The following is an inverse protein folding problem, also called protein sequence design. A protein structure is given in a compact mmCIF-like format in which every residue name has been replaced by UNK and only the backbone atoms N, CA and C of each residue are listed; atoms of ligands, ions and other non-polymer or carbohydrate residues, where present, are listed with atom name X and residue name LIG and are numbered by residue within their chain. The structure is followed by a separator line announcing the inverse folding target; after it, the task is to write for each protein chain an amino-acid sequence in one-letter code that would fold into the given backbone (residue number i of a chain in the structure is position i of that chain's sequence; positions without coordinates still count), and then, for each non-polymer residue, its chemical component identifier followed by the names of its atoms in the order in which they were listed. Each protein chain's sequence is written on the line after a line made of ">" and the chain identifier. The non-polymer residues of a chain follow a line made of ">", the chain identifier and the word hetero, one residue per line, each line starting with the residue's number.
data_IF_880755303161
#
_entry.id   IF_880755303161
#
_cell.length_a   1.000
_cell.length_b   1.000
_cell.length_c   1.000
_cell.angle_alpha   90.00
_cell.angle_beta   90.00
_cell.angle_gamma   90.00
#
_symmetry.space_group_name_H-M   'P 1'
#
loop_
_entity.id
_entity.type
_entity.pdbx_description
1 polymer ?
#
# COMPACT_ATOMS: atom_id res chain seq x y z
N UNK A 1 -0.56 -9.50 -12.09
CA UNK A 1 0.28 -8.49 -11.17
C UNK A 1 -1.37 -8.21 -10.24
N UNK A 2 -1.50 -8.40 -9.12
CA UNK A 2 -2.65 -7.14 -8.75
C UNK A 2 -2.24 -6.52 -7.98
N UNK A 3 -2.97 -4.94 -8.54
CA UNK A 3 -2.71 -3.44 -7.89
C UNK A 3 -3.40 -3.67 -6.95
N UNK A 4 -3.48 -2.95 -5.92
CA UNK A 4 -4.79 -2.34 -4.71
C UNK A 4 -3.94 -0.83 -4.49
N UNK A 5 -4.97 -0.01 -4.53
CA UNK A 5 -5.53 1.22 -4.51
C UNK A 5 -5.46 1.46 -3.08
N UNK A 6 -4.73 2.02 -2.10
CA UNK A 6 -4.98 2.78 -1.12
C UNK A 6 -4.68 4.24 -0.59
N UNK A 7 -5.09 4.81 0.29
CA UNK A 7 -4.88 5.88 0.65
C UNK A 7 -3.64 6.36 0.99
N UNK A 8 -3.44 7.70 1.92
CA UNK A 8 -1.97 7.81 2.32
C UNK A 8 -1.30 7.05 3.06
N UNK A 9 -1.26 5.62 3.46
CA UNK A 9 -1.46 4.98 4.62
C UNK A 9 0.00 5.00 4.71
N UNK A 10 0.67 4.09 3.21
CA UNK A 10 1.93 3.29 2.91
C UNK A 10 3.21 4.57 3.03
N UNK A 11 3.06 5.89 2.56
CA UNK A 11 3.70 6.53 1.74
C UNK A 11 3.97 7.53 3.06
N UNK A 12 3.11 8.07 4.36
CA UNK A 12 3.75 8.89 5.48
C UNK A 12 4.85 9.60 5.21
N UNK A 13 4.71 10.48 4.13
CA UNK A 13 5.73 11.52 3.90
C UNK A 13 7.54 10.85 4.02
N UNK A 14 7.56 9.69 3.58
CA UNK A 14 8.90 9.31 3.84
C UNK A 14 9.63 9.17 2.15
N UNK A 15 9.09 10.01 1.25
CA UNK A 15 9.82 9.59 -0.22
C UNK A 15 9.59 11.22 -0.89
N UNK A 16 10.22 11.54 -2.14
CA UNK A 16 9.70 12.62 -2.95
C UNK A 16 8.71 12.96 -3.35
N UNK A 17 7.89 12.55 -2.73
CA UNK A 17 5.78 13.26 -3.32
C UNK A 17 5.63 14.20 -2.21
N UNK A 18 6.28 14.32 -1.02
CA UNK A 18 5.68 15.07 0.29
C UNK A 18 5.71 16.41 -0.26
N UNK A 19 6.72 17.32 -0.74
CA UNK A 19 6.86 18.43 -1.18
C UNK A 19 5.59 18.84 -1.57
N UNK A 20 5.25 18.17 -2.72
CA UNK A 20 3.75 18.50 -3.63
C UNK A 20 2.84 18.39 -3.01
N UNK A 21 2.58 16.98 -1.74
CA UNK A 21 1.73 17.33 -0.91
C UNK A 21 1.66 18.51 -0.10
N UNK A 22 2.79 19.09 0.67
CA UNK A 22 2.72 20.04 0.95
C UNK A 22 1.81 21.24 0.30
N UNK A 23 2.03 21.14 -0.68
CA UNK A 23 1.91 22.57 -2.17
C UNK A 23 0.35 22.33 -2.56
N UNK A 24 -0.48 20.62 -2.35
CA UNK A 24 -1.74 20.20 -3.01
C UNK A 24 -1.56 19.93 -3.83
N UNK A 25 -0.38 19.44 -4.43
CA UNK A 25 -0.33 18.66 -5.39
C UNK A 25 -0.19 17.34 -5.86
N UNK A 26 -1.30 17.00 -6.23
CA UNK A 26 -2.17 15.43 -6.26
C UNK A 26 -0.91 14.78 -6.90
N UNK A 27 -0.16 13.42 -5.96
CA UNK A 27 0.64 12.30 -6.46
C UNK A 27 0.24 11.32 -6.32
N UNK A 28 0.77 10.17 -6.64
CA UNK A 28 0.44 8.82 -7.33
C UNK A 28 2.17 8.34 -6.80
N UNK A 29 1.71 7.30 -5.29
CA UNK A 29 3.05 6.96 -5.32
C UNK A 29 3.10 5.39 -5.26
N UNK A 30 3.58 4.80 -6.16
CA UNK A 30 3.75 3.17 -6.43
C UNK A 30 4.47 2.61 -5.54
N UNK A 31 4.34 1.36 -4.84
CA UNK A 31 5.62 0.86 -4.01
C UNK A 31 4.95 -0.71 -4.24
N UNK A 32 5.74 -1.33 -3.62
CA UNK A 32 5.79 -3.01 -3.43
C UNK A 32 5.80 -3.19 -1.98
N UNK A 33 5.41 -1.64 -1.71
CA UNK A 33 6.44 -1.63 0.15
C UNK A 33 7.89 -1.47 0.02
N UNK A 34 7.74 -2.44 1.73
CA UNK A 34 9.39 -2.29 1.92
C UNK A 34 9.94 -3.78 2.30
N UNK A 35 11.06 -4.72 1.66
CA UNK A 35 11.45 -5.63 1.44
C UNK A 35 12.38 -5.73 3.00
N UNK A 36 13.14 -7.38 3.47
CA UNK A 36 14.24 -7.18 4.54
C UNK A 36 15.34 -6.70 4.10
N UNK A 37 15.81 -6.22 3.07
CA UNK A 37 17.16 -5.46 2.53
C UNK A 37 16.94 -3.83 2.39
N UNK A 38 15.63 -3.01 2.52
CA UNK A 38 15.11 -2.13 2.52
C UNK A 38 16.22 -1.10 3.81
N UNK A 39 16.99 -0.34 3.13
CA UNK A 39 18.15 0.65 3.81
C UNK A 39 19.19 -0.22 4.06
N UNK A 40 19.61 -1.36 3.69
CA UNK A 40 21.08 -1.97 3.95
C UNK A 40 21.84 -2.01 2.67
N UNK A 41 23.18 -2.15 2.32
CA UNK A 41 23.58 -2.58 1.62
C UNK A 41 23.31 -3.44 0.80
N UNK A 42 22.47 -4.51 0.98
CA UNK A 42 22.33 -5.66 0.04
C UNK A 42 20.67 -4.85 -0.52
N UNK A 43 20.15 -3.73 -0.47
CA UNK A 43 19.11 -3.22 -1.58
C UNK A 43 19.94 -3.02 -2.65
N UNK A 44 20.23 -3.82 -3.41
CA UNK A 44 20.81 -3.91 -4.58
C UNK A 44 20.01 -4.65 -5.91
N UNK A 45 20.89 -4.68 -6.71
CA UNK A 45 19.90 -5.05 -8.38
C UNK A 45 19.87 -6.53 -8.09
N UNK A 46 20.60 -7.17 -6.76
CA UNK A 46 20.11 -8.46 -6.86
C UNK A 46 18.66 -9.20 -5.85
N UNK A 47 17.98 -7.75 -5.37
CA UNK A 47 16.75 -8.25 -4.83
C UNK A 47 15.64 -7.54 -5.30
N UNK A 48 16.02 -7.61 -6.93
CA UNK A 48 14.94 -6.73 -7.35
C UNK A 48 14.25 -8.38 -8.49
N UNK A 49 13.13 -8.35 -8.10
CA UNK A 49 12.51 -8.93 -8.93
C UNK A 49 11.86 -8.66 -10.18
N UNK A 50 12.87 -9.03 -11.54
CA UNK A 50 13.27 -8.04 -12.56
C UNK A 50 11.67 -8.13 -13.53
N UNK A 51 10.80 -9.44 -12.86
CA UNK A 51 9.63 -9.87 -13.82
C UNK A 51 8.55 -8.70 -13.41
N UNK A 52 8.38 -9.02 -11.79
CA UNK A 52 7.69 -8.04 -11.12
C UNK A 52 7.34 -6.51 -11.41
N UNK A 53 8.79 -6.60 -11.27
CA UNK A 53 9.53 -4.82 -11.95
C UNK A 53 8.72 -4.29 -13.38
N UNK A 54 8.78 -5.46 -13.97
CA UNK A 54 8.20 -5.23 -15.52
C UNK A 54 6.66 -4.86 -15.73
N UNK A 55 6.13 -6.24 -14.78
CA UNK A 55 4.25 -5.75 -14.34
C UNK A 55 4.14 -4.50 -13.81
N UNK A 56 4.74 -3.90 -12.80
CA UNK A 56 4.81 -2.66 -12.16
C UNK A 56 4.78 -1.52 -12.99
N UNK A 57 6.11 -1.41 -13.71
CA UNK A 57 6.20 -0.32 -14.92
C UNK A 57 4.80 -0.39 -15.96
N UNK A 58 3.94 -1.53 -16.44
CA UNK A 58 3.33 -1.45 -16.93
C UNK A 58 2.02 -0.80 -16.98
N UNK A 59 1.78 -1.11 -15.34
CA UNK A 59 0.65 -0.22 -14.58
C UNK A 59 1.32 1.44 -14.67
N UNK A 60 2.53 1.57 -14.44
CA UNK A 60 2.76 2.96 -14.04
C UNK A 60 2.65 3.67 -15.59
N UNK A 61 2.81 2.89 -16.43
CA UNK A 61 2.83 3.65 -17.49
C UNK A 61 1.37 3.52 -18.13
N UNK A 62 0.19 2.76 -18.18
CA UNK A 62 -1.05 2.97 -18.35
C UNK A 62 -1.99 3.77 -17.28
N UNK A 63 -1.17 4.17 -15.95
CA UNK A 63 -2.24 4.93 -15.26
C UNK A 63 -1.51 6.75 -15.75
N UNK A 64 0.14 6.51 -16.19
CA UNK A 64 0.50 8.15 -16.70
C UNK A 64 -0.15 8.01 -18.47
N UNK A 65 -0.34 6.93 -18.57
CA UNK A 65 -1.26 7.65 -20.28
C UNK A 65 -2.33 7.52 -20.16
N UNK A 66 -3.41 7.41 -19.07
CA UNK A 66 -4.78 7.83 -18.84
C UNK A 66 -5.14 8.97 -18.45
N UNK A 67 -3.98 9.14 -17.35
CA UNK A 67 -3.59 10.78 -16.93
C UNK A 67 -3.32 11.68 -17.92
N UNK A 68 -2.50 11.41 -18.64
CA UNK A 68 -2.17 12.46 -20.22
C UNK A 68 -3.17 12.07 -21.15
N UNK A 69 -4.14 11.53 -21.38
CA UNK A 69 -4.83 11.49 -22.45
C UNK A 69 -5.48 12.66 -22.28
N UNK A 70 -5.83 13.79 -23.44
CA UNK A 70 -7.10 14.00 -23.28
C UNK A 70 -8.63 13.49 -23.25
N UNK A 71 -9.61 13.78 -22.52
CA UNK A 71 -10.89 13.42 -22.34
C UNK A 71 -11.48 13.73 -23.55
N UNK A 72 -12.88 13.15 -23.89
CA UNK A 72 -13.50 13.46 -24.99
C UNK A 72 -14.15 14.66 -25.47
N UNK A 73 -13.94 15.60 -24.79
CA UNK A 73 -14.48 17.28 -25.10
C UNK A 73 -12.73 17.62 -25.30
N UNK A 74 -11.79 17.23 -25.28
CA UNK A 74 -10.30 17.65 -25.71
C UNK A 74 -9.71 18.16 -24.55
N UNK A 75 -10.25 18.35 -23.55
CA UNK A 75 -9.49 18.82 -21.81
C UNK A 75 -9.38 17.24 -21.40
N UNK A 76 -7.98 17.93 -20.75
CA UNK A 76 -7.03 16.97 -19.44
C UNK A 76 -7.91 16.77 -17.98
N UNK A 77 -7.96 15.95 -17.60
CA UNK A 77 -8.76 15.45 -16.26
C UNK A 77 -7.94 16.65 -15.73
N UNK A 78 -8.57 17.46 -14.84
CA UNK A 78 -8.07 18.63 -14.12
C UNK A 78 -8.17 17.51 -12.33
N UNK A 79 -7.02 16.59 -11.98
CA UNK A 79 -7.15 16.16 -10.70
C UNK A 79 -7.82 17.37 -9.52
N UNK A 80 -8.88 16.55 -8.61
CA UNK A 80 -9.10 17.82 -7.90
C UNK A 80 -8.30 17.13 -6.55
N UNK A 81 -7.49 18.28 -5.66
CA UNK A 81 -7.16 18.22 -4.52
C UNK A 81 -8.68 17.68 -3.48
N UNK A 82 -8.89 16.63 -3.17
CA UNK A 82 -9.87 16.36 -1.87
C UNK A 82 -9.33 16.60 -0.48
N UNK A 83 -9.60 17.46 0.22
CA UNK A 83 -9.50 17.73 1.72
C UNK A 83 -9.94 16.28 2.22
N UNK A 84 -9.16 14.83 2.29
CA UNK A 84 -9.99 13.57 2.26
C UNK A 84 -9.41 13.37 4.04
N UNK A 85 -9.60 12.44 4.71
CA UNK A 85 -9.46 11.72 5.96
C UNK A 85 -8.04 10.73 5.45
N UNK A 86 -7.32 10.51 6.20
CA UNK A 86 -6.06 10.18 5.99
C UNK A 86 -6.44 8.49 5.26
N UNK A 87 -7.22 7.75 5.74
CA UNK A 87 -7.83 6.73 5.18
C UNK A 87 -9.21 6.79 5.19
N UNK A 88 -9.97 5.71 3.96
CA UNK A 88 -11.18 5.78 4.20
C UNK A 88 -11.56 3.96 4.29
N UNK A 89 -12.86 3.53 4.11
CA UNK A 89 -13.54 2.35 3.96
C UNK A 89 -12.70 1.73 2.99
N UNK A 90 -12.78 2.23 1.77
CA UNK A 90 -12.17 1.69 0.70
C UNK A 90 -10.63 1.01 0.98
N UNK A 91 -9.89 1.26 1.88
CA UNK A 91 -8.79 1.36 2.29
C UNK A 91 -8.52 0.20 3.13
N UNK A 92 -9.64 -0.18 4.20
CA UNK A 92 -9.35 -1.32 4.52
C UNK A 92 -9.91 -2.30 4.13
N UNK A 93 -11.24 -2.26 3.15
CA UNK A 93 -11.34 -3.54 1.69
C UNK A 93 -9.75 -3.66 1.23
N UNK A 94 -8.95 -2.77 0.86
CA UNK A 94 -8.09 -3.01 -0.40
C UNK A 94 -6.79 -3.56 0.96
N UNK A 95 -6.62 -3.19 2.24
CA UNK A 95 -5.79 -3.93 3.41
C UNK A 95 -6.07 -5.37 3.28
N UNK A 96 -7.47 -5.78 3.55
CA UNK A 96 -8.16 -6.46 4.35
C UNK A 96 -7.74 -8.01 2.83
N UNK A 97 -7.71 -7.09 1.58
CA UNK A 97 -7.24 -8.35 0.39
C UNK A 97 -5.93 -8.75 0.27
N UNK A 98 -5.21 -7.59 0.88
CA UNK A 98 -3.60 -7.36 1.00
C UNK A 98 -3.08 -8.77 1.86
N UNK A 99 -4.22 -8.83 2.72
CA UNK A 99 -3.81 -9.61 4.33
C UNK A 99 -4.10 -11.02 3.63
N UNK A 100 -5.19 -10.82 3.25
CA UNK A 100 -5.70 -12.15 3.05
C UNK A 100 -4.65 -13.09 1.76
N UNK A 101 -4.45 -12.07 0.66
CA UNK A 101 -3.83 -12.76 -0.42
C UNK A 101 -2.20 -13.24 0.24
N UNK A 102 -1.86 -12.67 1.27
CA UNK A 102 -0.43 -13.17 2.11
C UNK A 102 -0.41 -14.04 2.49
N UNK A 103 -1.69 -14.85 3.59
CA UNK A 103 -1.81 -15.73 4.28
C UNK A 103 -1.60 -17.09 3.77
N UNK A 104 -0.83 -17.71 2.66
CA UNK A 104 -0.38 -19.38 2.52
C UNK A 104 1.27 -18.58 3.00
N UNK A 105 1.82 -17.67 2.63
CA UNK A 105 3.20 -17.05 3.16
C UNK A 105 4.03 -17.25 4.78
N UNK A 106 1.96 -17.04 5.82
CA UNK A 106 2.14 -16.80 7.06
C UNK A 106 3.05 -17.67 7.57
N UNK A 107 3.28 -18.96 7.57
CA UNK A 107 4.20 -19.97 8.37
C UNK A 107 5.62 -19.76 8.22
N UNK A 108 5.94 -18.86 7.54
CA UNK A 108 7.19 -18.06 7.44
C UNK A 108 8.00 -17.45 8.79
N UNK A 109 6.76 -17.03 9.11
CA UNK A 109 7.00 -15.52 10.47
C UNK A 109 6.92 -16.08 11.53
N UNK A 110 7.48 -15.94 12.53
CA UNK A 110 7.71 -15.93 13.92
C UNK A 110 6.23 -15.90 14.48
N UNK A 111 5.40 -16.81 15.38
CA UNK A 111 4.19 -16.04 15.92
C UNK A 111 3.90 -15.50 16.80
N UNK A 112 4.81 -14.48 17.19
CA UNK A 112 4.70 -13.41 17.76
C UNK A 112 4.27 -11.89 16.65
N UNK A 113 4.74 -12.07 15.90
CA UNK A 113 4.07 -10.83 14.40
C UNK A 113 3.01 -12.08 14.21
N UNK A 114 2.70 -12.64 13.73
CA UNK A 114 0.90 -13.36 13.70
C UNK A 114 0.27 -13.23 14.70
N UNK A 115 0.46 -13.14 16.39
CA UNK A 115 0.34 -12.79 17.08
C UNK A 115 -0.42 -11.13 17.13
N UNK A 116 0.39 -10.23 16.59
CA UNK A 116 0.53 -9.19 16.36
C UNK A 116 -0.77 -8.52 15.70
N UNK A 117 -0.31 -8.89 14.50
CA UNK A 117 -1.48 -8.79 13.50
C UNK A 117 -3.02 -9.40 13.36
N UNK A 118 -3.14 -10.21 13.98
CA UNK A 118 -4.42 -11.55 14.19
C UNK A 118 -5.59 -10.22 14.93
N UNK A 119 -5.38 -9.50 16.02
CA UNK A 119 -6.66 -8.58 16.04
C UNK A 119 -6.54 -7.53 14.71
N UNK A 120 -5.90 -7.32 14.26
CA UNK A 120 -5.94 -6.21 13.10
C UNK A 120 -7.16 -7.04 12.56
N UNK A 121 -6.68 -8.13 12.24
CA UNK A 121 -7.58 -8.46 11.25
C UNK A 121 -9.28 -8.78 11.40
N UNK A 122 -9.29 -9.15 12.74
CA UNK A 122 -11.10 -9.16 13.47
C UNK A 122 -11.05 -7.50 13.00
N UNK A 123 -10.74 -6.50 13.44
CA UNK A 123 -11.17 -5.23 13.34
C UNK A 123 -11.19 -4.79 11.55
N UNK A 124 -10.49 -5.35 10.41
CA UNK A 124 -10.76 -4.71 9.24
C UNK A 124 -12.03 -5.64 9.17
N UNK A 125 -11.93 -6.87 9.66
CA UNK A 125 -13.40 -7.79 9.04
C UNK A 125 -14.87 -6.93 9.28
N UNK A 126 -14.64 -5.90 10.91
CA UNK A 126 -15.69 -6.11 11.42
C UNK A 126 -15.88 -4.36 10.61
N UNK A 127 -15.05 -3.79 10.18
CA UNK A 127 -15.35 -2.53 9.38
C UNK A 127 -15.94 -2.54 7.98
N UNK A 128 -15.24 -3.53 7.22
CA UNK A 128 -15.60 -3.74 5.90
C UNK A 128 -16.96 -4.17 5.85
N UNK A 129 -17.38 -5.18 7.06
CA UNK A 129 -18.99 -5.64 7.30
C UNK A 129 -19.64 -4.33 8.10
N UNK A 130 -19.59 -3.55 8.08
CA UNK A 130 -19.64 -2.30 8.72
C UNK A 130 -20.55 -1.86 7.34
N UNK A 131 -19.86 -1.23 6.48
CA UNK A 131 -19.32 -0.57 5.26
C UNK A 131 -19.08 0.93 5.24
N UNK A 132 -19.06 1.70 4.64
CA UNK A 132 -18.41 2.91 4.32
C UNK A 132 -18.98 4.27 5.43
N UNK A 133 -20.83 3.52 5.48
CA UNK A 133 -21.92 4.92 6.32
C UNK A 133 -20.86 4.93 7.82
N UNK A 134 -20.81 4.06 8.34
CA UNK A 134 -19.92 3.49 9.71
C UNK A 134 -18.89 3.95 9.94
N UNK A 135 -17.88 4.18 9.29
CA UNK A 135 -16.62 4.46 9.27
C UNK A 135 -15.98 5.55 9.87
N UNK A 136 -15.76 5.93 10.74
CA UNK A 136 -15.00 6.64 11.75
C UNK A 136 -13.70 6.83 11.86
N UNK A 137 -13.14 7.76 13.14
CA UNK A 137 -11.99 8.02 13.82
C UNK A 137 -11.67 7.27 14.30
N UNK A 138 -12.14 6.16 14.68
CA UNK A 138 -11.73 5.07 15.30
C UNK A 138 -11.19 3.97 14.50
N UNK A 139 -12.48 3.37 13.51
CA UNK A 139 -11.75 3.06 12.34
C UNK A 139 -10.81 3.50 11.76
N UNK A 140 -10.38 4.10 11.72
CA UNK A 140 -8.75 5.12 10.94
C UNK A 140 -8.08 4.75 11.84
N UNK A 141 -7.83 4.60 13.00
CA UNK A 141 -7.09 4.79 14.15
C UNK A 141 -6.62 2.92 13.74
N UNK A 142 -7.53 1.73 14.40
CA UNK A 142 -7.36 0.57 13.74
C UNK A 142 -6.87 0.19 12.57
N UNK A 143 -7.09 0.42 11.08
CA UNK A 143 -6.60 0.67 10.24
C UNK A 143 -5.34 1.00 9.96
N UNK A 144 -4.89 1.72 10.86
CA UNK A 144 -3.43 2.43 10.83
C UNK A 144 -2.57 1.55 11.79
N UNK A 145 -3.19 0.91 12.91
CA UNK A 145 -2.52 -0.22 13.27
C UNK A 145 -2.46 -1.53 12.55
N UNK A 146 -3.38 -1.77 11.44
CA UNK A 146 -3.38 -2.94 11.24
C UNK A 146 -2.28 -2.82 9.79
N UNK A 147 -1.88 -1.74 9.24
CA UNK A 147 -0.49 -1.38 8.10
C UNK A 147 0.37 -1.18 8.42
N UNK A 148 0.47 -0.86 9.97
CA UNK A 148 1.93 -1.23 10.60
C UNK A 148 2.43 -2.28 11.38
N UNK A 149 1.58 -3.33 11.80
CA UNK A 149 2.11 -4.56 11.61
C UNK A 149 2.00 -5.06 10.35
N UNK A 150 1.10 -5.01 9.75
CA UNK A 150 1.69 -5.12 8.14
C UNK A 150 3.12 -5.36 7.27
N UNK A 151 3.32 -3.72 7.88
CA UNK A 151 4.90 -3.56 7.10
C UNK A 151 6.00 -3.83 8.00
N UNK A 152 5.49 -4.25 9.94
CA UNK A 152 6.56 -5.41 10.67
C UNK A 152 6.63 -6.51 9.82
N UNK A 153 5.55 -7.24 9.67
CA UNK A 153 5.78 -8.41 8.89
C UNK A 153 6.31 -8.56 7.73
N UNK A 154 6.33 -7.42 6.84
CA UNK A 154 6.89 -7.49 5.56
C UNK A 154 8.50 -7.14 5.36
N UNK A 155 9.29 -6.74 6.16
CA UNK A 155 10.10 -5.99 7.10
C UNK A 155 11.07 -7.32 7.47
N UNK A 156 9.99 -8.51 8.30
CA UNK A 156 10.49 -9.38 9.13
C UNK A 156 11.47 -10.65 7.65
N UNK A 157 12.82 -11.15 8.49
CA UNK A 157 13.57 -11.87 7.49
C UNK A 157 14.89 -11.50 7.12
N UNK A 158 15.75 -12.45 6.88
CA UNK A 158 17.27 -12.03 5.78
C UNK A 158 16.92 -11.46 5.10
N UNK A 159 18.22 -10.43 4.80
CA UNK A 159 18.05 -9.66 3.75
C UNK A 159 19.07 -10.32 2.69
N UNK A 160 18.62 -11.76 2.23
CA UNK A 160 19.02 -12.58 1.32
C UNK A 160 18.47 -12.32 -0.16
N UNK A 161 18.96 -12.29 -0.71
CA UNK A 161 18.99 -12.14 -2.40
C UNK A 161 17.59 -13.34 -2.88
N UNK A 162 16.47 -13.13 -3.33
CA UNK A 162 15.45 -14.39 -3.73
C UNK A 162 16.38 -15.47 -3.99
N UNK A 163 16.52 -16.24 -3.55
CA UNK A 163 16.50 -17.70 -3.83
C UNK A 163 15.07 -18.32 -4.57
N UNK A 164 15.77 -18.30 -6.13
CA UNK A 164 14.19 -19.30 -6.44
C UNK A 164 13.71 -20.23 -5.52
#
# INVERSE_FOLDING_TARGET
>A
LQGTQLSGIFGLYRSDYAPFLGKQVPTVFFTDSTGPCYHTPKDDELAVDWAKLGQQVDVLYATAETLARPGPGGGYATPVWATQPLTRHGDAVALQQVITQSLPDWGRFPQSLIDDITPHITNLDRIVAEGPAAYDDTDQSQLLGAASSLVNMMTYGDCDPFLP
#
